data_IF_598117524698
#
_entry.id   IF_598117524698
#
_cell.length_a   1.000
_cell.length_b   1.000
_cell.length_c   1.000
_cell.angle_alpha   90.00
_cell.angle_beta   90.00
_cell.angle_gamma   90.00
#
_symmetry.space_group_name_H-M   'P 1'
#
loop_
_entity.id
_entity.type
_entity.pdbx_description
1 polymer ?
#
# COMPACT_ATOMS: atom_id res chain seq x y z
N UNK A 1 -2.66 -25.76 42.28
CA UNK A 1 -2.10 -26.51 40.73
C UNK A 1 -0.69 -27.28 41.24
N UNK A 2 -0.64 -27.93 41.23
CA UNK A 2 0.59 -28.75 41.17
C UNK A 2 1.83 -28.62 40.55
N UNK A 3 2.86 -28.75 41.42
CA UNK A 3 4.28 -28.55 40.96
C UNK A 3 4.86 -29.42 39.42
N UNK A 4 4.04 -30.21 38.81
CA UNK A 4 4.23 -30.74 38.05
C UNK A 4 3.58 -30.62 36.94
N UNK A 5 2.67 -30.13 36.98
CA UNK A 5 1.46 -29.61 36.19
C UNK A 5 2.24 -28.11 35.37
N UNK A 6 2.61 -27.53 36.44
CA UNK A 6 3.25 -25.78 35.58
C UNK A 6 4.95 -26.08 34.90
N UNK A 7 5.63 -27.34 35.81
CA UNK A 7 6.48 -27.97 34.77
C UNK A 7 5.83 -28.32 33.56
N UNK A 8 4.88 -28.98 33.42
CA UNK A 8 4.62 -29.44 31.73
C UNK A 8 4.07 -28.55 31.05
N UNK A 9 3.15 -27.03 31.63
CA UNK A 9 3.00 -26.35 30.80
C UNK A 9 3.81 -25.32 30.52
N UNK A 10 5.13 -24.97 31.25
CA UNK A 10 6.15 -24.19 30.49
C UNK A 10 6.79 -24.86 29.81
N UNK A 11 7.00 -26.43 29.67
CA UNK A 11 7.30 -26.82 28.44
C UNK A 11 6.78 -26.91 27.15
N UNK A 12 5.65 -27.09 27.24
CA UNK A 12 4.58 -26.79 26.02
C UNK A 12 4.87 -25.60 25.63
N UNK A 13 4.90 -24.59 26.48
CA UNK A 13 4.86 -23.02 25.85
C UNK A 13 6.15 -23.11 24.86
N UNK A 14 7.02 -23.34 25.79
CA UNK A 14 8.32 -23.12 25.22
C UNK A 14 8.56 -23.59 23.66
N UNK A 15 8.28 -25.19 24.11
CA UNK A 15 7.98 -25.62 22.15
C UNK A 15 7.16 -25.01 21.03
N UNK A 16 6.32 -24.17 22.07
CA UNK A 16 5.03 -23.31 20.75
C UNK A 16 5.83 -22.38 20.55
N UNK A 17 6.66 -21.51 21.25
CA UNK A 17 7.70 -20.76 21.12
C UNK A 17 8.63 -20.87 20.56
N UNK A 18 9.28 -21.65 20.22
CA UNK A 18 10.40 -22.43 19.89
C UNK A 18 9.73 -22.28 17.78
N UNK A 19 8.68 -23.15 17.62
CA UNK A 19 7.63 -23.17 16.57
C UNK A 19 7.56 -21.94 15.90
N UNK A 20 6.81 -20.88 16.52
CA UNK A 20 6.71 -19.55 16.09
C UNK A 20 8.03 -18.95 15.75
N UNK A 21 8.80 -18.93 16.58
CA UNK A 21 10.21 -18.40 16.06
C UNK A 21 10.96 -19.00 15.25
N UNK A 22 11.06 -20.41 14.81
CA UNK A 22 11.48 -20.70 13.38
C UNK A 22 10.42 -20.48 12.43
N UNK A 23 9.12 -20.59 12.42
CA UNK A 23 8.37 -19.84 11.68
C UNK A 23 8.96 -18.38 11.14
N UNK A 24 8.96 -17.35 11.49
CA UNK A 24 9.27 -15.99 11.80
C UNK A 24 10.47 -16.30 11.15
N UNK A 25 11.63 -16.72 11.98
CA UNK A 25 13.05 -16.44 11.22
C UNK A 25 13.05 -17.15 9.71
N UNK A 26 12.29 -18.24 9.88
CA UNK A 26 12.47 -18.53 7.97
C UNK A 26 11.88 -17.63 7.22
N UNK A 27 10.89 -17.09 7.48
CA UNK A 27 10.35 -15.80 6.69
C UNK A 27 11.16 -15.25 6.70
N UNK A 28 11.67 -14.29 7.37
CA UNK A 28 12.65 -13.29 7.52
C UNK A 28 14.22 -13.38 7.14
N UNK A 29 14.97 -14.96 7.25
CA UNK A 29 15.78 -15.40 6.12
C UNK A 29 15.19 -15.11 4.88
N UNK A 30 14.59 -15.58 4.49
CA UNK A 30 14.08 -16.01 3.12
C UNK A 30 13.97 -14.26 2.31
N UNK A 31 13.01 -13.42 3.33
CA UNK A 31 13.29 -12.16 2.97
C UNK A 31 13.94 -10.90 3.18
N UNK A 32 14.93 -10.86 3.34
CA UNK A 32 15.80 -10.43 3.90
C UNK A 32 17.17 -10.43 3.02
N UNK A 33 17.12 -12.10 2.63
CA UNK A 33 18.50 -11.90 1.80
C UNK A 33 18.22 -12.09 0.15
N UNK A 34 18.70 -10.98 -0.42
CA UNK A 34 18.74 -10.61 -1.67
C UNK A 34 19.91 -11.13 -2.33
N UNK A 35 19.37 -12.43 -3.41
CA UNK A 35 20.30 -13.53 -4.25
C UNK A 35 19.67 -14.64 -4.44
N UNK A 36 20.83 -15.34 -5.42
CA UNK A 36 20.21 -17.13 -5.79
C UNK A 36 19.28 -17.58 -4.70
N UNK A 37 17.75 -18.12 -5.39
CA UNK A 37 17.14 -19.17 -4.30
C UNK A 37 17.60 -20.41 -3.75
N UNK A 38 19.12 -21.07 -4.50
CA UNK A 38 19.74 -21.75 -3.45
C UNK A 38 20.34 -21.53 -2.26
N UNK A 39 21.12 -20.18 -2.24
CA UNK A 39 21.62 -19.77 -1.15
C UNK A 39 20.27 -19.36 -0.24
N UNK A 40 19.12 -18.64 -0.50
CA UNK A 40 18.44 -18.78 0.22
C UNK A 40 17.86 -19.64 0.79
N UNK A 41 17.62 -20.96 0.32
CA UNK A 41 17.16 -22.45 0.39
C UNK A 41 17.94 -22.62 1.72
N UNK A 42 19.43 -22.73 1.55
CA UNK A 42 20.21 -23.05 2.04
C UNK A 42 20.35 -22.62 3.94
N UNK A 43 20.23 -21.58 3.83
CA UNK A 43 20.27 -20.67 5.09
C UNK A 43 18.99 -20.59 5.50
N UNK A 44 17.51 -20.97 5.29
CA UNK A 44 16.17 -21.08 5.19
C UNK A 44 16.05 -23.22 6.26
N UNK A 45 16.64 -23.74 5.28
CA UNK A 45 16.96 -24.90 5.68
C UNK A 45 18.09 -25.14 7.19
N UNK A 46 18.90 -24.47 7.17
CA UNK A 46 19.70 -24.76 8.11
C UNK A 46 19.65 -23.76 9.18
N UNK A 47 18.71 -22.70 8.93
CA UNK A 47 17.65 -22.49 10.96
C UNK A 47 16.87 -23.18 10.94
N UNK A 48 16.30 -23.49 10.16
CA UNK A 48 14.65 -24.98 10.45
C UNK A 48 15.66 -26.24 10.96
N UNK A 49 16.72 -26.86 10.69
CA UNK A 49 17.51 -27.65 11.35
C UNK A 49 18.21 -27.42 12.55
N UNK A 50 18.43 -26.06 12.77
CA UNK A 50 18.60 -25.44 14.27
C UNK A 50 17.29 -25.39 15.25
N UNK A 51 16.52 -25.08 15.12
CA UNK A 51 14.86 -25.29 15.44
C UNK A 51 14.54 -26.83 15.95
N UNK A 52 14.58 -27.90 14.69
CA UNK A 52 14.29 -29.02 14.63
C UNK A 52 15.53 -30.04 15.52
N UNK A 53 16.45 -29.14 15.88
CA UNK A 53 17.47 -29.49 16.79
C UNK A 53 17.53 -29.18 18.30
N UNK A 54 16.88 -28.00 17.82
CA UNK A 54 16.45 -27.20 19.76
C UNK A 54 15.37 -28.28 20.57
N UNK A 55 14.03 -28.50 19.17
CA UNK A 55 13.14 -29.04 19.75
C UNK A 55 13.24 -30.85 20.01
N UNK A 56 14.53 -31.25 19.74
CA UNK A 56 14.97 -32.72 19.95
C UNK A 56 15.80 -32.64 21.43
N UNK A 57 16.49 -31.32 21.37
CA UNK A 57 17.03 -31.21 22.52
C UNK A 57 15.75 -31.04 23.98
N UNK A 58 14.66 -31.13 23.77
CA UNK A 58 13.49 -31.28 24.31
C UNK A 58 13.14 -32.23 24.97
N UNK A 59 13.67 -33.15 24.48
CA UNK A 59 12.91 -34.49 24.51
C UNK A 59 13.48 -34.87 26.28
N UNK A 60 12.14 -35.69 26.52
CA UNK A 60 12.16 -36.00 27.87
C UNK A 60 13.00 -36.95 28.41
N UNK A 61 14.06 -37.02 29.39
CA UNK A 61 15.15 -38.10 29.76
C UNK A 61 16.43 -37.88 29.07
N UNK A 62 16.37 -36.98 28.12
CA UNK A 62 18.05 -36.58 27.35
C UNK A 62 17.78 -35.33 26.79
N UNK A 63 17.49 -34.47 28.16
CA UNK A 63 17.38 -33.03 27.95
C UNK A 63 18.74 -32.11 27.55
N UNK A 64 19.23 -31.99 26.35
CA UNK A 64 19.96 -30.69 26.22
C UNK A 64 19.95 -29.50 25.90
N UNK A 65 19.73 -28.69 26.91
CA UNK A 65 19.23 -27.70 26.60
C UNK A 65 20.38 -26.52 25.73
N UNK A 66 21.75 -26.74 25.74
CA UNK A 66 22.69 -25.84 24.88
C UNK A 66 22.03 -25.79 23.87
N UNK A 67 20.82 -26.98 22.91
CA UNK A 67 20.53 -26.50 21.86
C UNK A 67 19.78 -25.55 21.62
N UNK A 68 18.25 -25.66 22.68
CA UNK A 68 17.50 -24.92 22.72
C UNK A 68 18.34 -23.28 23.27
N UNK A 69 19.50 -23.41 24.32
CA UNK A 69 20.29 -21.80 24.11
C UNK A 69 20.76 -21.51 23.05
N UNK A 70 21.70 -22.17 22.03
CA UNK A 70 21.54 -21.96 20.38
C UNK A 70 21.05 -21.28 20.01
N UNK A 71 19.99 -22.01 19.36
CA UNK A 71 18.93 -21.14 18.59
C UNK A 71 18.08 -20.45 19.51
N UNK A 72 18.00 -20.04 20.72
CA UNK A 72 17.29 -18.97 21.75
C UNK A 72 18.18 -17.62 21.13
N UNK A 73 19.87 -17.68 21.28
CA UNK A 73 20.81 -16.79 20.95
C UNK A 73 21.11 -16.10 19.57
N UNK A 74 20.61 -17.49 18.70
CA UNK A 74 20.33 -17.36 17.04
C UNK A 74 19.68 -16.90 16.79
N UNK A 75 18.32 -16.57 17.27
CA UNK A 75 17.09 -16.02 17.28
C UNK A 75 17.16 -14.61 17.53
N UNK A 76 17.65 -14.35 19.06
CA UNK A 76 18.22 -13.03 19.72
C UNK A 76 18.81 -12.77 18.84
N UNK A 77 19.62 -13.10 18.17
CA UNK A 77 20.97 -12.14 16.72
C UNK A 77 19.86 -11.70 15.83
N UNK A 78 19.20 -12.75 14.96
CA UNK A 78 18.00 -12.35 14.07
C UNK A 78 17.02 -11.61 14.00
N UNK A 79 16.37 -11.84 15.04
CA UNK A 79 15.71 -10.08 15.95
C UNK A 79 16.20 -9.03 15.68
N UNK A 80 17.27 -9.03 16.56
CA UNK A 80 17.70 -7.47 16.54
C UNK A 80 18.90 -6.88 15.36
N UNK A 81 19.06 -8.09 14.68
CA UNK A 81 19.80 -7.79 13.03
C UNK A 81 18.72 -7.07 12.26
N UNK A 82 17.46 -7.78 12.39
CA UNK A 82 16.26 -7.57 11.89
C UNK A 82 15.45 -6.10 12.06
N UNK A 83 15.60 -6.13 13.48
CA UNK A 83 15.49 -4.43 13.90
C UNK A 83 16.00 -3.24 13.78
N UNK A 84 17.28 -3.33 13.24
CA UNK A 84 18.61 -2.50 13.27
C UNK A 84 18.32 -2.47 11.62
N UNK A 85 17.69 -3.21 10.59
CA UNK A 85 17.66 -2.62 9.42
C UNK A 85 17.29 -1.72 9.47
N UNK A 86 17.92 -0.57 8.23
CA UNK A 86 17.85 0.87 8.08
C UNK A 86 16.84 0.60 6.53
N UNK A 87 15.75 1.55 6.24
CA UNK A 87 15.31 2.15 4.93
C UNK A 87 16.24 2.73 4.06
N UNK A 88 16.25 2.72 2.62
CA UNK A 88 17.38 3.70 2.02
C UNK A 88 16.72 3.81 0.88
N UNK A 89 16.96 5.38 0.31
CA UNK A 89 16.24 5.76 -0.89
C UNK A 89 17.43 5.69 -1.88
N UNK A 90 18.50 5.21 -1.71
CA UNK A 90 19.64 4.89 -2.47
C UNK A 90 19.72 3.52 -2.72
N UNK A 91 19.27 2.99 -4.07
CA UNK A 91 19.70 1.75 -4.60
C UNK A 91 19.41 1.95 -6.32
N UNK A 92 19.55 1.06 -6.72
CA UNK A 92 19.11 0.89 -8.39
C UNK A 92 17.36 0.13 -8.07
N UNK A 93 16.59 1.43 -7.73
CA UNK A 93 15.55 1.68 -8.53
C UNK A 93 14.68 0.97 -9.88
N UNK A 94 14.16 -0.10 -9.61
CA UNK A 94 12.80 0.16 -10.82
C UNK A 94 12.76 1.34 -11.61
N UNK A 95 12.36 1.01 -12.55
CA UNK A 95 12.03 2.46 -13.39
C UNK A 95 10.54 3.59 -13.03
N UNK A 96 9.79 2.69 -12.45
CA UNK A 96 8.59 3.33 -12.63
C UNK A 96 8.34 3.36 -11.40
N UNK A 97 9.62 3.51 -10.00
CA UNK A 97 9.63 4.41 -9.07
C UNK A 97 11.04 4.71 -8.75
N UNK A 98 11.38 4.91 -9.71
CA UNK A 98 13.15 5.39 -9.66
C UNK A 98 13.15 6.91 -9.26
N UNK A 99 12.64 7.94 -9.65
CA UNK A 99 12.09 9.22 -8.79
C UNK A 99 11.62 9.20 -7.72
N UNK A 100 11.91 10.05 -7.02
CA UNK A 100 11.46 10.70 -5.85
C UNK A 100 10.31 11.43 -6.16
N UNK A 101 8.86 11.67 -5.75
CA UNK A 101 8.10 12.86 -5.89
C UNK A 101 8.66 13.93 -4.91
N UNK A 102 8.79 15.05 -5.85
CA UNK A 102 9.71 15.95 -4.59
C UNK A 102 8.50 17.61 -4.63
N UNK A 103 7.76 17.71 -3.84
CA UNK A 103 7.08 18.83 -4.13
C UNK A 103 7.72 19.91 -3.50
N UNK A 104 7.00 21.32 -3.99
CA UNK A 104 7.03 22.73 -3.56
C UNK A 104 6.02 23.71 -3.55
N UNK A 105 5.80 24.20 -2.26
CA UNK A 105 4.91 24.83 -2.57
C UNK A 105 4.84 26.15 -2.15
N UNK A 106 3.89 27.44 -2.83
CA UNK A 106 4.24 28.26 -3.06
C UNK A 106 2.70 29.01 -3.10
N UNK A 107 2.45 29.51 -1.63
CA UNK A 107 0.93 29.82 -1.56
C UNK A 107 0.20 28.62 -1.64
N UNK A 108 -0.78 29.09 -3.05
CA UNK A 108 -1.94 28.24 -3.33
C UNK A 108 -1.15 27.68 -4.81
N UNK A 109 0.20 27.11 -4.96
CA UNK A 109 0.49 26.67 -6.22
C UNK A 109 1.35 25.58 -5.44
N UNK A 110 1.47 24.30 -6.37
CA UNK A 110 2.15 23.33 -5.63
C UNK A 110 2.54 23.00 -6.94
N UNK A 111 3.78 22.55 -6.81
CA UNK A 111 4.63 22.34 -8.03
C UNK A 111 5.26 20.75 -7.93
N UNK A 112 4.85 20.15 -8.30
CA UNK A 112 5.12 18.69 -8.16
C UNK A 112 6.45 18.10 -9.38
N UNK A 113 7.81 18.12 -8.87
CA UNK A 113 8.71 17.37 -9.53
C UNK A 113 8.38 15.64 -9.60
N UNK A 114 8.89 15.26 -10.89
CA UNK A 114 8.47 13.95 -10.91
C UNK A 114 7.54 13.57 -10.81
N UNK A 115 6.76 13.84 -11.58
CA UNK A 115 5.19 13.22 -11.96
C UNK A 115 5.42 12.09 -12.90
N UNK A 116 4.82 11.24 -12.30
CA UNK A 116 5.11 10.24 -13.23
C UNK A 116 4.22 9.97 -14.60
N UNK A 117 4.56 9.92 -16.12
CA UNK A 117 3.71 9.69 -17.17
C UNK A 117 3.62 8.77 -18.00
N UNK A 118 4.12 7.59 -17.75
CA UNK A 118 5.29 6.49 -18.68
C UNK A 118 4.34 6.40 -19.73
N UNK A 119 4.79 6.04 -21.12
CA UNK A 119 3.99 5.25 -22.25
C UNK A 119 3.73 4.13 -22.32
N UNK A 120 2.86 2.93 -21.58
CA UNK A 120 3.23 1.79 -21.39
C UNK A 120 2.72 0.89 -22.91
N UNK A 121 3.45 -0.28 -23.26
CA UNK A 121 3.38 -1.22 -24.01
C UNK A 121 3.01 -2.45 -23.62
N UNK A 122 3.53 -2.76 -21.99
CA UNK A 122 3.71 -4.04 -21.71
C UNK A 122 4.34 -3.99 -20.35
N UNK A 123 4.27 -4.89 -19.47
CA UNK A 123 4.81 -4.79 -17.94
C UNK A 123 6.66 -4.12 -18.52
N UNK A 124 6.70 -4.64 -19.35
CA UNK A 124 8.49 -4.53 -19.71
C UNK A 124 9.14 -3.95 -20.78
N UNK A 125 8.13 -3.16 -21.15
CA UNK A 125 8.16 -2.33 -22.79
C UNK A 125 7.23 -1.14 -22.02
N UNK A 126 8.21 -0.01 -21.66
CA UNK A 126 7.41 1.18 -21.64
C UNK A 126 8.96 2.25 -22.00
N UNK A 127 8.37 3.55 -21.99
CA UNK A 127 8.58 4.77 -21.94
C UNK A 127 8.94 5.48 -21.05
N UNK A 128 9.59 5.62 -20.11
CA UNK A 128 9.80 6.49 -18.78
C UNK A 128 9.44 7.85 -19.09
N UNK A 129 8.75 8.88 -18.65
CA UNK A 129 8.88 10.26 -18.29
C UNK A 129 8.42 10.39 -17.29
N UNK A 130 8.89 11.62 -16.80
CA UNK A 130 8.89 12.33 -15.61
C UNK A 130 8.77 13.86 -15.95
N UNK A 131 7.36 14.38 -15.20
CA UNK A 131 7.53 15.99 -15.63
C UNK A 131 7.31 16.70 -14.23
N UNK A 132 7.49 17.25 -14.79
CA UNK A 132 7.06 18.69 -13.72
C UNK A 132 5.78 19.40 -13.64
N UNK A 133 4.89 19.21 -13.00
CA UNK A 133 3.80 19.90 -12.76
C UNK A 133 2.97 20.96 -11.94
N UNK A 134 2.22 22.03 -12.40
CA UNK A 134 1.55 22.98 -11.88
C UNK A 134 0.43 23.03 -10.94
N UNK A 135 0.51 22.52 -9.58
CA UNK A 135 -1.28 22.71 -9.55
C UNK A 135 -1.76 24.19 -8.82
N UNK A 136 -2.46 24.21 -8.99
CA UNK A 136 -2.94 25.59 -8.24
C UNK A 136 -4.74 24.86 -7.15
N UNK A 137 -4.29 24.90 -6.05
CA UNK A 137 -5.33 24.64 -5.61
C UNK A 137 -6.34 25.52 -5.03
N UNK A 138 -6.52 26.40 -5.57
CA UNK A 138 -7.38 27.16 -5.95
C UNK A 138 -8.99 26.48 -6.71
N UNK A 139 -8.24 25.81 -8.20
CA UNK A 139 -8.90 25.28 -8.81
C UNK A 139 -9.19 23.69 -9.05
N UNK A 140 -8.88 23.33 -7.70
CA UNK A 140 -8.60 22.00 -7.02
C UNK A 140 -10.46 21.85 -6.54
N UNK A 141 -11.21 20.66 -7.51
CA UNK A 141 -12.78 20.95 -7.55
C UNK A 141 -13.04 19.63 -7.33
N UNK A 142 -12.25 18.47 -6.87
CA UNK A 142 -12.76 17.09 -6.98
C UNK A 142 -11.75 16.07 -6.29
N UNK A 143 -11.96 15.25 -6.10
CA UNK A 143 -10.91 13.91 -5.75
C UNK A 143 -11.83 12.47 -5.86
N UNK A 144 -11.44 11.62 -6.54
CA UNK A 144 -11.82 10.44 -6.48
C UNK A 144 -11.15 9.18 -6.29
N UNK A 145 -12.01 7.90 -5.23
CA UNK A 145 -11.27 7.08 -4.64
C UNK A 145 -11.33 6.40 -5.97
N UNK A 146 -9.90 5.65 -6.25
CA UNK A 146 -9.81 4.54 -7.79
C UNK A 146 -9.10 3.06 -6.50
N UNK A 147 -9.92 2.02 -6.90
CA UNK A 147 -9.43 0.73 -6.09
C UNK A 147 -9.26 0.07 -7.65
N UNK A 148 -8.04 -0.34 -7.62
CA UNK A 148 -7.38 -1.90 -8.20
C UNK A 148 -7.53 -3.20 -7.65
N UNK A 149 -8.11 -4.03 -8.10
CA UNK A 149 -7.52 -5.65 -7.86
C UNK A 149 -7.60 -6.58 -9.02
N UNK A 150 -6.46 -7.52 -8.22
CA UNK A 150 -5.46 -8.17 -9.34
C UNK A 150 -5.12 -9.60 -8.21
N UNK A 151 -5.89 -9.80 -6.94
CA UNK A 151 -5.70 -11.00 -6.03
C UNK A 151 -6.99 -11.03 -5.45
N UNK A 152 -7.94 -11.30 -6.59
CA UNK A 152 -9.02 -11.45 -5.63
C UNK A 152 -10.30 -10.61 -5.15
N UNK A 153 -11.45 -10.34 -4.45
CA UNK A 153 -12.17 -9.79 -3.94
C UNK A 153 -11.53 -8.73 -2.83
N UNK A 154 -10.96 -9.56 -1.99
CA UNK A 154 -10.93 -8.60 -0.33
C UNK A 154 -9.38 -7.67 -0.53
N UNK A 155 -8.67 -7.85 -1.50
CA UNK A 155 -7.58 -7.43 -1.26
C UNK A 155 -7.49 -5.94 -2.69
N UNK A 156 -7.42 -4.74 -2.37
CA UNK A 156 -7.25 -3.47 -3.58
C UNK A 156 -6.04 -3.01 -3.34
N UNK A 157 -5.87 -2.41 -4.64
CA UNK A 157 -4.82 -0.72 -4.08
C UNK A 157 -5.98 -0.08 -4.32
N UNK A 158 -4.99 1.09 -3.27
CA UNK A 158 -5.95 2.37 -3.08
C UNK A 158 -5.38 3.52 -3.71
N UNK A 159 -5.73 4.13 -4.45
CA UNK A 159 -5.42 5.60 -5.21
C UNK A 159 -6.39 6.39 -4.93
N UNK A 160 -5.64 7.84 -4.99
CA UNK A 160 -6.74 9.20 -5.02
C UNK A 160 -6.19 10.12 -5.95
N UNK A 161 -7.25 10.13 -7.38
CA UNK A 161 -7.00 11.39 -8.04
C UNK A 161 -7.56 12.47 -7.75
N UNK A 162 -6.75 13.44 -7.47
CA UNK A 162 -7.23 14.88 -7.96
C UNK A 162 -7.71 15.50 -8.83
N UNK A 163 -8.63 15.90 -9.36
CA UNK A 163 -9.09 17.05 -10.23
C UNK A 163 -9.65 18.66 -10.05
N UNK A 164 -8.79 18.93 -10.83
CA UNK A 164 -9.22 20.48 -10.90
C UNK A 164 -9.95 20.90 -12.19
N UNK A 165 -10.49 21.79 -12.30
CA UNK A 165 -11.26 23.03 -13.04
C UNK A 165 -10.92 22.90 -14.41
N UNK A 166 -9.88 22.56 -15.06
CA UNK A 166 -9.41 22.43 -15.95
C UNK A 166 -9.49 21.48 -17.02
N UNK A 167 -9.66 20.62 -16.03
CA UNK A 167 -10.25 18.91 -16.69
C UNK A 167 -8.32 17.62 -16.43
N UNK A 168 -7.41 19.18 -15.53
CA UNK A 168 -5.98 18.15 -15.41
C UNK A 168 -6.73 17.20 -14.06
N UNK A 169 -5.88 16.26 -14.05
CA UNK A 169 -6.33 15.34 -12.75
C UNK A 169 -4.40 15.11 -12.64
N UNK A 170 -4.29 14.40 -11.16
CA UNK A 170 -3.28 13.72 -10.56
C UNK A 170 -3.99 12.77 -9.27
N UNK A 171 -2.78 11.69 -9.83
CA UNK A 171 -3.42 10.52 -8.87
C UNK A 171 -1.94 10.19 -7.66
N UNK A 172 -2.17 10.49 -6.33
CA UNK A 172 -1.21 9.90 -5.96
C UNK A 172 -1.25 8.40 -5.41
N UNK A 173 -0.30 7.91 -4.89
CA UNK A 173 -0.21 6.23 -4.29
C UNK A 173 1.13 5.93 -3.67
N UNK A 174 0.49 5.39 -2.57
CA UNK A 174 1.51 4.63 -1.88
C UNK A 174 2.00 3.57 -2.42
N UNK A 175 3.27 3.59 -3.27
CA UNK A 175 3.76 2.61 -3.73
C UNK A 175 5.41 1.64 -2.71
N UNK A 176 5.37 0.69 -3.41
CA UNK A 176 6.49 -0.79 -2.91
C UNK A 176 7.48 0.41 -3.35
N UNK A 177 8.37 0.70 -2.77
CA UNK A 177 9.84 1.39 -3.43
C UNK A 177 10.97 -0.20 -3.91
N UNK A 178 10.67 -0.92 -5.22
CA UNK A 178 11.15 -2.15 -5.58
C UNK A 178 12.49 -1.80 -6.00
N UNK A 179 13.31 -2.13 -5.89
CA UNK A 179 14.54 -2.58 -6.67
C UNK A 179 14.41 -3.23 -8.13
N UNK A 180 15.16 -3.14 -8.93
CA UNK A 180 15.35 -3.65 -10.28
C UNK A 180 16.05 -4.51 -10.34
N UNK A 181 14.64 -5.55 -11.31
CA UNK A 181 14.22 -6.88 -10.83
C UNK A 181 13.51 -7.85 -9.80
N UNK A 182 12.94 -6.76 -8.57
CA UNK A 182 12.15 -7.40 -7.53
C UNK A 182 10.90 -7.55 -8.06
N UNK A 183 9.88 -8.15 -7.61
CA UNK A 183 8.52 -8.23 -8.00
C UNK A 183 8.02 -8.26 -6.45
N UNK A 184 6.52 -7.61 -6.64
CA UNK A 184 5.81 -7.83 -5.51
C UNK A 184 5.35 -9.01 -4.84
N UNK A 185 5.83 -8.72 -3.28
CA UNK A 185 5.16 -9.90 -2.26
C UNK A 185 4.31 -9.33 -0.89
N UNK A 186 3.30 -8.85 -0.90
CA UNK A 186 2.41 -9.19 0.09
C UNK A 186 2.78 -9.33 1.27
N UNK A 187 3.74 -10.67 1.39
CA UNK A 187 4.31 -11.42 2.57
C UNK A 187 5.63 -10.70 2.88
N UNK A 188 6.53 -10.10 1.89
CA UNK A 188 7.55 -9.58 1.86
C UNK A 188 7.55 -8.43 2.77
N UNK A 189 6.58 -7.67 2.52
CA UNK A 189 6.05 -6.11 3.43
C UNK A 189 6.12 -6.34 4.47
N UNK A 190 5.64 -7.77 5.17
CA UNK A 190 6.05 -7.79 6.72
C UNK A 190 7.32 -7.78 7.19
N UNK A 191 8.24 -8.07 6.10
CA UNK A 191 9.23 -8.47 6.69
C UNK A 191 10.73 -7.31 6.44
N UNK A 192 10.33 -6.00 5.97
CA UNK A 192 10.86 -5.06 5.39
C UNK A 192 11.71 -4.98 4.04
N UNK A 193 11.05 -5.97 3.39
CA UNK A 193 11.32 -6.48 2.07
C UNK A 193 11.72 -5.07 0.83
N UNK A 194 11.03 -4.46 1.35
CA UNK A 194 10.32 -2.85 0.47
C UNK A 194 10.53 -1.72 1.15
N UNK A 195 11.23 -0.47 1.16
CA UNK A 195 11.05 0.83 1.02
C UNK A 195 9.89 1.05 0.40
N UNK A 196 9.01 2.07 0.98
CA UNK A 196 7.85 2.83 0.61
C UNK A 196 7.96 3.96 0.05
N UNK A 197 7.36 4.21 -1.10
CA UNK A 197 7.50 5.76 -1.99
C UNK A 197 6.44 6.15 -2.07
N UNK A 198 5.65 7.58 -2.36
CA UNK A 198 4.87 8.25 -2.84
C UNK A 198 4.94 8.66 -4.57
N UNK A 199 3.73 8.05 -5.25
CA UNK A 199 3.99 8.26 -6.66
C UNK A 199 3.08 9.39 -6.84
N UNK A 200 3.08 10.37 -7.31
CA UNK A 200 2.32 11.33 -8.00
C UNK A 200 2.42 10.76 -9.54
N UNK A 201 1.25 10.43 -10.33
CA UNK A 201 1.16 10.47 -11.63
C UNK A 201 0.31 10.61 -12.16
N UNK A 202 0.00 10.62 -13.69
CA UNK A 202 -1.27 11.22 -14.61
C UNK A 202 -2.20 9.69 -14.55
N UNK A 203 -3.59 10.02 -15.19
CA UNK A 203 -4.12 8.91 -15.23
C UNK A 203 -4.19 7.98 -16.27
N UNK A 204 -3.38 8.70 -17.59
CA UNK A 204 -3.00 7.89 -18.41
C UNK A 204 -2.07 7.12 -18.48
N UNK A 205 -1.07 7.39 -17.32
CA UNK A 205 0.20 6.06 -17.04
C UNK A 205 -0.94 5.27 -15.87
N UNK A 206 -0.83 6.01 -14.52
CA UNK A 206 -1.14 4.98 -13.26
C UNK A 206 -2.17 4.32 -13.76
N UNK A 207 -3.27 4.76 -13.94
CA UNK A 207 -4.84 4.35 -13.96
C UNK A 207 -4.59 3.12 -15.31
N UNK A 208 -4.06 3.76 -16.58
CA UNK A 208 -3.85 3.10 -17.75
C UNK A 208 -3.23 1.54 -17.53
N UNK A 209 -2.10 1.74 -17.08
CA UNK A 209 -0.96 0.40 -17.21
C UNK A 209 -2.19 -0.42 -16.11
N UNK A 210 -2.59 -0.57 -15.16
CA UNK A 210 -3.54 -1.58 -14.66
C UNK A 210 -4.62 -1.62 -15.28
N UNK A 211 -5.44 -1.06 -16.16
CA UNK A 211 -6.29 -1.98 -16.71
C UNK A 211 -6.23 -2.71 -18.29
N UNK A 212 -5.06 -1.52 -18.93
CA UNK A 212 -4.64 -2.10 -20.56
C UNK A 212 -3.42 -2.78 -20.45
N UNK A 213 -2.81 -3.12 -19.61
CA UNK A 213 -1.34 -3.58 -19.92
C UNK A 213 -1.44 -5.44 -18.25
N UNK A 214 -1.91 -4.66 -17.50
CA UNK A 214 -1.97 -5.65 -16.22
C UNK A 214 -3.22 -6.27 -16.27
N UNK A 215 -4.06 -5.88 -16.84
CA UNK A 215 -5.62 -6.55 -17.33
C UNK A 215 -6.11 -6.57 -15.47
N UNK A 216 -5.86 -5.72 -14.51
CA UNK A 216 -6.42 -5.49 -13.24
C UNK A 216 -7.53 -4.78 -13.52
N UNK A 217 -8.37 -5.10 -12.40
CA UNK A 217 -9.91 -4.96 -12.57
C UNK A 217 -10.52 -3.30 -11.66
N UNK A 218 -10.50 -2.60 -12.23
CA UNK A 218 -10.84 -1.49 -11.76
C UNK A 218 -11.94 -0.05 -11.81
N UNK A 219 -12.19 0.06 -10.27
CA UNK A 219 -13.27 0.98 -9.84
C UNK A 219 -12.54 2.59 -9.42
N UNK A 220 -13.54 3.24 -9.61
CA UNK A 220 -13.59 4.58 -9.70
C UNK A 220 -14.72 5.67 -8.63
N UNK A 221 -14.72 5.87 -7.76
CA UNK A 221 -15.77 6.81 -7.13
C UNK A 221 -15.22 8.10 -6.54
N UNK A 222 -16.28 9.12 -6.99
CA UNK A 222 -16.62 10.52 -6.39
C UNK A 222 -16.51 10.64 -4.97
N UNK A 223 -15.61 11.08 -3.90
CA UNK A 223 -15.57 11.09 -2.62
C UNK A 223 -16.46 12.28 -2.57
N UNK A 224 -17.30 12.55 -1.26
CA UNK A 224 -17.77 13.78 -0.84
C UNK A 224 -17.35 14.52 -0.12
N UNK A 225 -16.40 15.32 -0.37
CA UNK A 225 -15.55 16.01 0.58
C UNK A 225 -15.66 17.49 -0.08
N UNK A 226 -15.72 18.22 1.08
CA UNK A 226 -15.79 19.86 0.59
C UNK A 226 -14.20 20.61 -0.33
N UNK A 227 -14.23 21.59 -0.59
CA UNK A 227 -13.45 22.28 -0.84
C UNK A 227 -11.99 22.43 -0.16
N UNK A 228 -12.84 22.76 0.90
CA UNK A 228 -11.59 23.09 1.99
C UNK A 228 -10.81 21.31 2.67
N UNK A 229 -11.75 20.40 2.74
CA UNK A 229 -11.10 19.15 2.85
C UNK A 229 -10.28 18.39 1.68
N UNK A 230 -10.55 18.88 0.46
CA UNK A 230 -9.87 18.33 -0.76
C UNK A 230 -8.73 19.29 -0.84
N UNK A 231 -8.37 20.41 -0.11
CA UNK A 231 -6.74 20.80 0.21
C UNK A 231 -5.87 20.14 0.48
N UNK A 232 -7.05 20.33 2.02
CA UNK A 232 -6.05 19.33 3.22
C UNK A 232 -5.86 18.33 3.03
N UNK A 233 -6.34 17.57 2.27
CA UNK A 233 -5.97 15.78 1.76
C UNK A 233 -4.76 15.57 1.13
N UNK A 234 -4.99 16.99 -0.32
CA UNK A 234 -4.17 17.14 -1.36
C UNK A 234 -2.96 17.55 -0.34
N UNK A 235 -2.64 18.53 0.43
CA UNK A 235 -1.72 18.55 1.42
C UNK A 235 -0.65 17.70 1.65
N UNK A 236 -1.68 16.38 2.57
CA UNK A 236 -1.35 15.57 3.69
C UNK A 236 -0.47 14.77 2.93
N UNK A 237 -0.80 14.38 1.33
CA UNK A 237 -0.11 13.75 0.63
C UNK A 237 1.27 14.64 -0.11
N UNK A 238 1.52 15.85 -0.18
CA UNK A 238 2.46 16.94 -0.28
C UNK A 238 3.06 16.55 1.17
N UNK A 239 3.07 16.76 2.20
CA UNK A 239 4.00 16.77 3.34
C UNK A 239 3.96 14.81 3.78
N UNK A 240 3.41 14.79 3.03
CA UNK A 240 3.52 12.73 3.53
C UNK A 240 4.91 12.70 2.07
N UNK A 241 4.64 12.90 1.20
CA UNK A 241 6.07 12.98 -0.02
C UNK A 241 7.53 13.67 1.04
N UNK A 242 7.09 15.18 1.62
CA UNK A 242 8.48 15.36 1.99
C UNK A 242 8.88 14.68 3.56
N UNK A 243 8.45 14.07 3.88
CA UNK A 243 8.58 13.39 5.29
C UNK A 243 9.21 11.84 4.91
N UNK A 244 8.97 11.19 3.88
CA UNK A 244 9.45 10.44 3.35
C UNK A 244 10.91 10.90 2.41
N UNK A 245 10.53 11.80 2.31
CA UNK A 245 11.98 12.28 1.42
C UNK A 245 12.97 12.62 2.86
N UNK A 246 12.85 12.72 3.76
CA UNK A 246 13.69 13.40 4.48
C UNK A 246 13.95 12.12 5.56
N UNK A 247 13.34 11.30 5.74
CA UNK A 247 13.26 10.25 6.62
C UNK A 247 12.77 8.86 5.99
N UNK A 248 13.26 8.05 5.31
CA UNK A 248 13.33 6.82 4.52
C UNK A 248 11.91 5.95 5.55
N UNK A 249 11.21 5.37 5.01
CA UNK A 249 10.53 4.21 5.73
C UNK A 249 10.15 3.06 4.94
N UNK A 250 10.53 2.10 5.91
CA UNK A 250 10.11 0.58 5.36
C UNK A 250 8.10 0.55 4.90
N UNK A 251 8.12 0.04 3.62
CA UNK A 251 6.69 -0.50 3.18
C UNK A 251 6.38 -1.43 4.14
N UNK A 252 4.88 -1.38 5.05
CA UNK A 252 4.07 -2.36 5.77
C UNK A 252 3.23 -2.69 5.05
N UNK A 253 2.74 -3.78 4.69
CA UNK A 253 1.53 -4.93 4.81
C UNK A 253 0.16 -4.53 5.03
N UNK A 254 0.40 -4.25 6.28
CA UNK A 254 -0.26 -4.29 7.95
C UNK A 254 -0.73 -2.57 8.22
N UNK A 255 0.46 -1.86 8.39
CA UNK A 255 0.53 -0.54 8.97
C UNK A 255 0.30 0.60 7.93
N UNK A 256 1.48 0.78 7.34
CA UNK A 256 1.91 1.86 5.96
C UNK A 256 1.38 1.03 4.54
N UNK A 257 0.66 1.26 4.36
CA UNK A 257 0.10 0.69 2.68
C UNK A 257 -0.82 1.73 2.46
N UNK A 258 -1.49 1.78 1.11
CA UNK A 258 -1.76 2.76 0.36
C UNK A 258 -3.16 3.28 1.30
N UNK A 259 -4.24 1.89 1.77
CA UNK A 259 -4.98 2.30 2.26
C UNK A 259 -5.34 2.98 3.66
N UNK A 260 -4.37 2.79 4.78
CA UNK A 260 -3.91 3.33 5.83
C UNK A 260 -3.51 4.73 5.66
N UNK A 261 -3.09 4.95 4.57
CA UNK A 261 -2.85 6.40 4.22
C UNK A 261 -4.00 7.71 4.07
N UNK A 262 -4.13 6.52 2.83
CA UNK A 262 -5.90 7.29 2.77
C UNK A 262 -6.42 7.64 4.14
N UNK A 263 -6.98 6.59 5.11
CA UNK A 263 -7.64 6.73 6.05
C UNK A 263 -6.94 7.67 7.29
N UNK A 264 -5.89 7.76 6.89
CA UNK A 264 -5.19 8.84 8.04
C UNK A 264 -5.72 9.97 7.87
N UNK A 265 -5.23 10.12 6.47
CA UNK A 265 -5.89 11.38 5.73
C UNK A 265 -6.97 12.04 5.78
N UNK A 266 -8.19 11.43 5.89
CA UNK A 266 -9.81 11.18 5.87
C UNK A 266 -9.90 11.89 7.24
N UNK A 267 -9.33 11.00 8.43
CA UNK A 267 -9.13 10.70 9.64
C UNK A 267 -8.81 12.70 10.22
N UNK A 268 -8.08 13.14 9.24
CA UNK A 268 -7.96 14.60 10.18
C UNK A 268 -8.82 15.64 9.54
N UNK A 269 -10.14 14.97 8.84
CA UNK A 269 -10.72 15.57 8.15
C UNK A 269 -12.02 15.51 9.27
N UNK A 270 -12.26 14.10 9.28
CA UNK A 270 -12.98 13.37 9.98
C UNK A 270 -13.00 12.58 11.31
N UNK A 271 -12.45 13.47 12.41
CA UNK A 271 -11.60 12.52 13.28
C UNK A 271 -12.35 11.39 14.27
N UNK A 272 -13.63 11.50 14.38
CA UNK A 272 -14.45 10.66 14.52
C UNK A 272 -14.78 9.13 13.94
N UNK A 273 -13.89 8.99 12.71
CA UNK A 273 -13.69 7.93 12.10
C UNK A 273 -13.14 6.65 12.31
N UNK A 274 -13.74 5.54 12.55
CA UNK A 274 -13.76 4.63 13.48
C UNK A 274 -12.91 3.76 12.79
N UNK A 275 -11.77 2.81 13.59
CA UNK A 275 -11.07 1.91 13.05
C UNK A 275 -12.28 0.56 12.68
N UNK A 276 -12.12 -0.12 11.36
CA UNK A 276 -12.67 -0.96 10.77
C UNK A 276 -11.62 -2.18 10.43
N UNK A 277 -12.03 -3.82 10.02
CA UNK A 277 -11.67 -4.89 9.43
C UNK A 277 -10.82 -4.33 8.12
N UNK A 278 -12.28 -3.55 7.19
CA UNK A 278 -12.35 -2.89 5.78
C UNK A 278 -11.02 -2.30 5.47
N UNK A 279 -9.52 -1.83 6.69
CA UNK A 279 -8.89 -1.02 6.36
C UNK A 279 -7.80 -2.21 6.51
N UNK A 280 -8.17 -3.59 6.45
CA UNK A 280 -6.94 -4.66 6.32
C UNK A 280 -7.65 -4.97 5.35
N UNK A 281 -8.98 -5.01 4.89
CA UNK A 281 -9.65 -5.73 3.44
C UNK A 281 -10.03 -4.81 2.68
N UNK A 282 -9.24 -4.06 2.31
CA UNK A 282 -9.00 -2.88 1.58
C UNK A 282 -9.78 -3.10 0.07
N UNK A 283 -9.91 -4.45 -0.41
CA UNK A 283 -10.87 -4.48 -0.79
C UNK A 283 -12.45 -3.93 -1.23
N UNK A 284 -13.14 -3.91 0.28
CA UNK A 284 -14.12 -3.52 0.83
C UNK A 284 -13.90 -2.05 1.43
N UNK A 285 -13.25 -1.05 0.96
CA UNK A 285 -12.78 0.07 1.53
C UNK A 285 -13.84 1.02 0.80
N UNK A 286 -14.60 0.45 -0.58
CA UNK A 286 -15.94 1.62 -0.91
C UNK A 286 -16.80 1.39 -0.15
N UNK A 287 -16.91 0.02 0.22
CA UNK A 287 -18.43 -0.20 1.22
C UNK A 287 -17.73 0.52 2.40
N UNK A 288 -16.47 0.29 3.45
CA UNK A 288 -16.33 1.66 4.15
C UNK A 288 -16.62 3.23 3.55
N UNK A 289 -16.50 3.29 2.59
CA UNK A 289 -16.43 4.96 2.74
C UNK A 289 -17.94 5.37 1.99
N UNK A 290 -18.78 4.67 2.26
CA UNK A 290 -19.94 4.40 1.69
C UNK A 290 -21.02 4.34 3.14
N UNK A 291 -20.37 3.73 4.13
CA UNK A 291 -20.89 3.37 5.17
C UNK A 291 -20.97 4.85 6.05
N UNK A 292 -19.54 5.68 5.88
CA UNK A 292 -19.28 6.93 6.64
C UNK A 292 -19.57 7.91 5.53
N UNK A 293 -20.29 7.76 4.62
CA UNK A 293 -20.58 8.99 3.32
C UNK A 293 -19.39 9.87 3.17
N UNK A 294 -18.62 9.05 2.78
CA UNK A 294 -17.22 9.29 1.87
C UNK A 294 -18.08 9.02 0.65
N UNK A 295 -18.61 8.55 -0.02
CA UNK A 295 -18.79 8.48 -1.51
C UNK A 295 -19.78 9.64 -1.73
N UNK A 296 -20.12 9.89 -2.92
CA UNK A 296 -21.06 11.32 -3.93
C UNK A 296 -23.16 10.32 -2.95
N UNK A 297 -23.14 11.44 -2.39
CA UNK A 297 -24.56 10.99 -1.95
C UNK A 297 -25.97 11.09 -2.84
N UNK A 298 -26.91 10.33 -2.34
CA UNK A 298 -28.13 10.63 -3.04
C UNK A 298 -28.30 8.97 -3.52
N UNK A 299 -26.76 8.19 -3.40
CA UNK A 299 -26.73 7.12 -4.67
C UNK A 299 -27.19 5.78 -3.77
N UNK A 300 -28.01 4.57 -3.89
CA UNK A 300 -27.34 3.03 -3.47
C UNK A 300 -26.24 2.93 -3.66
N UNK A 301 -25.22 2.35 -3.33
CA UNK A 301 -23.80 1.63 -3.06
C UNK A 301 -24.03 0.92 -4.29
N UNK A 302 -24.74 -0.01 -4.62
CA UNK A 302 -25.27 -0.86 -5.95
C UNK A 302 -24.79 0.11 -7.20
N UNK A 303 -25.46 1.37 -7.18
CA UNK A 303 -25.26 1.77 -8.52
C UNK A 303 -23.90 2.88 -8.38
N UNK A 304 -23.08 3.62 -6.95
CA UNK A 304 -22.01 3.82 -7.16
C UNK A 304 -21.29 2.58 -7.69
N UNK A 305 -21.48 1.20 -7.52
CA UNK A 305 -20.24 0.17 -7.69
C UNK A 305 -20.87 -0.11 -8.74
N UNK A 306 -21.95 -0.54 -9.55
CA UNK A 306 -22.46 -0.65 -10.93
C UNK A 306 -21.13 0.53 -11.82
N UNK A 307 -21.61 1.62 -11.58
CA UNK A 307 -21.41 2.65 -12.54
C UNK A 307 -19.45 3.46 -11.88
N UNK A 308 -19.37 3.10 -10.72
CA UNK A 308 -18.21 3.30 -10.86
C UNK A 308 -17.05 2.26 -11.12
N UNK A 309 -17.37 0.94 -11.77
CA UNK A 309 -16.92 0.04 -12.28
C UNK A 309 -16.08 0.82 -13.88
N UNK A 310 -14.91 1.15 -14.15
CA UNK A 310 -14.42 1.75 -15.47
C UNK A 310 -13.52 0.89 -16.18
N UNK A 311 -13.37 -0.44 -15.75
CA UNK A 311 -11.96 -1.26 -16.30
C UNK A 311 -12.52 -1.02 -18.09
N UNK A 312 -13.68 -1.02 -18.16
CA UNK A 312 -14.39 -1.55 -19.99
C UNK A 312 -13.75 0.19 -20.33
N UNK A 313 -14.44 0.75 -20.04
CA UNK A 313 -14.42 2.27 -20.27
C UNK A 313 -12.61 2.68 -20.50
N UNK A 314 -11.60 2.55 -19.79
CA UNK A 314 -10.23 2.98 -19.85
C UNK A 314 -9.68 1.82 -21.31
N UNK A 315 -10.15 0.61 -20.98
CA UNK A 315 -9.50 -0.48 -22.02
C UNK A 315 -9.99 0.26 -23.44
N UNK A 316 -11.33 0.82 -23.64
CA UNK A 316 -12.07 1.71 -24.71
C UNK A 316 -11.08 3.15 -24.97
N UNK A 317 -11.20 3.55 -23.60
CA UNK A 317 -9.77 5.03 -23.89
C UNK A 317 -8.73 4.51 -24.66
N UNK A 318 -7.90 3.57 -23.66
CA UNK A 318 -6.54 3.87 -24.08
C UNK A 318 -5.52 4.52 -24.53
N UNK A 319 -4.83 4.90 -25.63
CA UNK A 319 -4.63 6.22 -25.63
C UNK A 319 -5.05 7.50 -25.84
N UNK A 320 -6.32 7.71 -25.44
CA UNK A 320 -6.73 9.07 -25.91
C UNK A 320 -6.48 9.76 -25.13
N UNK A 321 -6.61 11.65 -25.30
CA UNK A 321 -6.04 12.24 -24.93
C UNK A 321 -6.80 13.12 -23.08
N UNK A 322 -8.67 12.84 -24.09
CA UNK A 322 -9.68 12.31 -22.88
C UNK A 322 -9.93 11.76 -22.04
N UNK A 323 -8.80 10.57 -21.58
CA UNK A 323 -8.96 9.54 -21.32
C UNK A 323 -9.73 9.88 -19.60
N UNK A 324 -8.92 10.80 -18.84
CA UNK A 324 -9.59 10.78 -17.09
C UNK A 324 -10.97 11.44 -17.54
N UNK A 325 -11.71 12.13 -18.59
CA UNK A 325 -12.74 12.46 -18.72
C UNK A 325 -13.76 11.41 -19.25
N UNK A 326 -13.06 10.22 -20.28
CA UNK A 326 -13.87 8.99 -20.60
C UNK A 326 -14.14 7.96 -19.77
N UNK A 327 -13.11 7.69 -18.68
CA UNK A 327 -13.37 6.93 -17.24
C UNK A 327 -14.54 7.21 -16.55
N UNK A 328 -14.74 8.79 -16.46
CA UNK A 328 -15.55 9.00 -15.54
C UNK A 328 -17.30 9.40 -16.39
N UNK A 329 -17.22 8.85 -17.36
CA UNK A 329 -18.67 9.15 -18.19
C UNK A 329 -19.68 7.87 -17.46
N UNK A 330 -20.48 8.19 -17.52
CA UNK A 330 -22.03 7.28 -16.58
C UNK A 330 -21.36 7.48 -15.14
N UNK A 331 -20.81 7.75 -14.45
CA UNK A 331 -20.38 8.04 -13.22
C UNK A 331 -21.19 9.05 -12.28
N UNK A 332 -21.95 8.41 -11.07
CA UNK A 332 -22.12 9.99 -10.36
C UNK A 332 -20.88 10.54 -9.68
N UNK A 333 -21.23 11.78 -10.46
CA UNK A 333 -20.07 12.96 -9.53
C UNK A 333 -20.87 14.31 -9.32
N UNK A 334 -21.97 14.33 -9.03
CA UNK A 334 -23.17 15.35 -8.29
C UNK A 334 -23.90 14.45 -7.48
N UNK A 335 -24.51 14.87 -6.66
CA UNK A 335 -25.43 14.51 -5.27
C UNK A 335 -26.78 14.50 -6.14
N UNK A 336 -27.32 13.11 -5.79
CA UNK A 336 -28.41 12.91 -6.60
C UNK A 336 -29.44 13.63 -6.35
N UNK A 337 -30.55 13.60 -7.62
CA UNK A 337 -31.83 15.03 -7.53
C UNK A 337 -32.89 14.67 -5.89
N UNK A 338 -32.56 15.63 -5.38
CA UNK A 338 -33.33 15.73 -3.79
C UNK A 338 -32.39 15.55 -2.79
N UNK A 339 -30.70 15.15 -3.20
CA UNK A 339 -30.31 15.25 -1.75
C UNK A 339 -29.40 16.61 -1.59
N UNK A 340 -29.47 17.01 -0.15
CA UNK A 340 -28.11 18.52 -0.05
C UNK A 340 -27.24 17.73 0.17
N UNK A 341 -26.25 18.30 -0.04
CA UNK A 341 -24.80 18.13 -0.06
C UNK A 341 -24.88 18.45 1.80
N UNK A 342 -23.74 17.44 1.73
CA UNK A 342 -23.89 17.17 3.40
C UNK A 342 -22.44 18.44 4.17
N UNK A 343 -23.14 19.27 4.59
CA UNK A 343 -22.57 20.59 4.95
C UNK A 343 -21.72 19.70 6.04
N UNK A 344 -20.63 19.73 6.52
CA UNK A 344 -20.16 18.88 7.83
C UNK A 344 -20.38 20.54 8.37
N UNK A 345 -20.63 20.17 10.26
CA UNK A 345 -20.59 20.94 11.20
C UNK A 345 -19.01 21.28 11.51
#
# INVERSE_FOLDING_TARGET
MIPATRARIGRWALRVALVLAAGWGGLAIYYALTGNAFVRAGWVASWCAMAVAALWGMRRGRENWALVGIFSAAFVVLAVSWWMMQPSQDRDWADDVAQRLQPQVHGNIVTLNNVRNFDWRSETDYVPHWETRHYDLNRLVSADLALSYWMGPAIAHTLVSFGFDDGSHVVFSLEIRKERGESFSALGGFFRSFEETLVAADERDILRVRTNVRGEDMYLYRLAIPKAGLRRMFMGYVELANQLDRKPAFYNTLISNCTTIVFALVRQLQPTLPLDHRLLLSGYVDEYAYDHHGLMPGYPFATLKQRGHFTARAIAADKATDFSARIRTGMPLAPAPGATAITPR
#
